data_IF_309498424538
#
_entry.id   IF_309498424538
#
_cell.length_a   1.000
_cell.length_b   1.000
_cell.length_c   1.000
_cell.angle_alpha   90.00
_cell.angle_beta   90.00
_cell.angle_gamma   90.00
#
_symmetry.space_group_name_H-M   'P 1'
#
loop_
_entity.id
_entity.type
_entity.pdbx_description
1 polymer ?
#
# COMPACT_ATOMS: atom_id res chain seq x y z
N UNK A 1 -14.42 -2.25 8.67
CA UNK A 1 -13.62 -2.26 7.37
C UNK A 1 -12.55 -2.70 6.96
N UNK A 2 -12.01 -3.03 6.82
CA UNK A 2 -10.20 -3.40 7.00
C UNK A 2 -9.23 -2.81 5.71
N UNK A 3 -7.97 -1.79 5.96
CA UNK A 3 -7.69 -1.05 5.52
C UNK A 3 -5.77 -1.14 5.73
N UNK A 4 -5.25 -1.27 4.31
CA UNK A 4 -3.77 -0.79 4.67
C UNK A 4 -3.61 0.28 5.28
N UNK A 5 -2.45 0.58 5.89
CA UNK A 5 -1.63 1.96 6.11
C UNK A 5 -1.60 3.24 5.23
N UNK A 6 -1.81 3.86 5.01
CA UNK A 6 -2.45 4.84 4.54
C UNK A 6 -0.86 6.11 4.69
N UNK A 7 -0.06 6.50 3.60
CA UNK A 7 0.28 7.95 3.47
C UNK A 7 -0.70 8.26 2.89
N UNK A 8 -0.85 9.83 3.45
CA UNK A 8 -1.39 11.18 2.28
C UNK A 8 -0.52 12.21 2.34
N UNK A 9 -0.23 12.58 1.09
CA UNK A 9 0.81 13.15 0.16
C UNK A 9 0.11 14.55 -0.41
N UNK A 10 0.24 15.76 -0.44
CA UNK A 10 -0.38 17.01 -1.38
C UNK A 10 0.08 16.47 -2.75
N UNK A 11 1.14 15.81 -2.63
CA UNK A 11 2.00 15.54 -4.23
C UNK A 11 2.31 14.27 -4.50
N UNK A 12 2.28 13.20 -5.41
CA UNK A 12 2.66 12.19 -5.72
C UNK A 12 4.29 12.15 -5.67
N UNK A 13 4.28 10.75 -4.60
CA UNK A 13 5.83 10.93 -4.17
C UNK A 13 6.77 10.53 -5.33
N UNK A 14 8.25 11.39 -5.31
CA UNK A 14 9.15 11.25 -6.74
C UNK A 14 9.85 9.88 -6.72
N UNK A 15 10.16 9.57 -5.63
CA UNK A 15 11.24 8.26 -5.64
C UNK A 15 11.10 7.48 -4.04
N UNK A 16 11.95 6.67 -3.73
CA UNK A 16 11.86 5.71 -2.84
C UNK A 16 12.48 6.45 -1.54
N UNK A 17 13.20 7.31 -1.31
CA UNK A 17 13.96 7.94 -0.71
C UNK A 17 13.06 8.91 0.47
N UNK A 18 11.83 9.77 -0.33
CA UNK A 18 10.64 10.51 -0.17
C UNK A 18 9.96 9.60 0.97
N UNK A 19 9.36 8.41 -0.05
CA UNK A 19 8.55 7.77 1.11
C UNK A 19 8.99 6.93 2.15
N UNK A 20 10.63 6.72 2.15
CA UNK A 20 11.01 5.86 3.26
C UNK A 20 11.05 7.55 4.56
N UNK A 21 11.28 8.80 3.81
CA UNK A 21 11.27 9.85 5.35
C UNK A 21 9.73 9.81 5.59
N UNK A 22 8.82 9.83 4.90
CA UNK A 22 7.23 9.70 4.81
C UNK A 22 6.85 8.79 5.90
N UNK A 23 7.24 7.68 5.60
CA UNK A 23 7.43 6.75 6.22
C UNK A 23 7.77 6.45 7.80
N UNK A 24 8.90 6.75 7.44
CA UNK A 24 9.46 6.99 9.33
C UNK A 24 8.53 7.35 9.84
N UNK A 25 8.24 9.00 9.37
CA UNK A 25 7.10 9.88 10.56
C UNK A 25 6.19 8.88 10.52
N UNK A 26 5.47 8.28 9.54
CA UNK A 26 4.23 7.69 10.17
C UNK A 26 4.48 6.69 11.23
N UNK A 27 5.34 5.92 11.02
CA UNK A 27 5.63 4.50 11.50
C UNK A 27 6.94 4.48 12.31
N UNK A 28 7.57 5.17 13.88
CA UNK A 28 8.68 5.26 13.89
C UNK A 28 9.63 4.25 14.20
N UNK A 29 8.93 2.92 14.49
CA UNK A 29 9.07 1.70 14.95
C UNK A 29 9.74 1.13 13.53
N UNK A 30 9.41 1.45 12.21
CA UNK A 30 9.81 0.74 10.89
C UNK A 30 11.32 0.98 10.44
N UNK A 31 12.21 0.29 10.58
CA UNK A 31 13.14 0.12 10.32
C UNK A 31 13.92 0.12 8.23
N UNK A 32 13.86 1.23 8.29
CA UNK A 32 13.39 1.86 6.48
C UNK A 32 14.87 0.83 5.97
N UNK A 33 16.25 1.20 6.64
CA UNK A 33 16.93 0.43 6.15
C UNK A 33 17.11 -1.37 5.93
N UNK A 34 16.46 -2.07 6.52
CA UNK A 34 15.79 -3.32 6.19
C UNK A 34 14.29 -3.29 5.04
N UNK A 35 13.79 -2.36 5.10
CA UNK A 35 12.79 -2.88 4.16
C UNK A 35 13.01 -1.98 2.65
N UNK A 36 12.18 -2.94 1.95
CA UNK A 36 12.42 -3.08 0.48
C UNK A 36 11.18 -2.66 -0.37
N UNK A 37 10.77 -1.40 -0.06
CA UNK A 37 9.88 -1.02 -0.69
C UNK A 37 10.09 -0.93 -2.42
N UNK A 38 8.83 -0.81 -3.05
CA UNK A 38 8.11 -0.96 -4.59
C UNK A 38 7.13 -0.36 -4.79
N UNK A 39 7.58 0.43 -5.80
CA UNK A 39 5.94 1.20 -6.05
C UNK A 39 5.61 0.17 -7.00
N UNK A 40 3.79 -0.12 -7.02
CA UNK A 40 3.64 -1.48 -8.19
C UNK A 40 2.97 -0.62 -9.04
N UNK A 41 2.24 0.20 -8.87
CA UNK A 41 1.43 0.91 -10.12
C UNK A 41 2.93 2.20 -10.44
N UNK A 42 3.20 2.18 -11.76
CA UNK A 42 3.87 3.79 -12.41
C UNK A 42 2.69 4.81 -12.49
N UNK A 43 1.72 4.38 -12.90
CA UNK A 43 0.58 5.35 -13.37
C UNK A 43 -0.49 5.14 -12.17
N UNK A 44 -1.37 6.59 -11.38
CA UNK A 44 -1.81 6.43 -10.20
C UNK A 44 -3.28 5.48 -10.71
N UNK A 45 -3.92 5.35 -9.97
CA UNK A 45 -5.15 4.45 -9.78
C UNK A 45 -5.63 6.34 -9.32
N UNK A 46 -7.22 6.03 -10.16
CA UNK A 46 -8.22 7.59 -10.34
C UNK A 46 -9.51 6.71 -9.49
N UNK A 47 -9.57 6.95 -8.39
CA UNK A 47 -10.62 7.05 -7.38
C UNK A 47 -11.61 8.54 -7.09
N UNK A 48 -12.53 8.45 -7.88
CA UNK A 48 -13.54 9.64 -8.00
C UNK A 48 -14.40 9.51 -7.00
N UNK A 49 -13.93 10.05 -6.06
CA UNK A 49 -15.26 10.63 -5.09
C UNK A 49 -16.17 11.72 -5.69
N UNK A 50 -17.34 11.75 -4.77
CA UNK A 50 -18.03 13.11 -4.60
C UNK A 50 -17.34 14.71 -4.66
N UNK A 51 -16.87 14.60 -3.46
CA UNK A 51 -16.56 15.49 -3.38
C UNK A 51 -14.51 16.03 -3.30
N UNK A 52 -13.85 15.05 -3.99
CA UNK A 52 -12.50 14.30 -3.88
C UNK A 52 -11.78 13.66 -5.45
N UNK A 53 -11.19 13.62 -5.66
CA UNK A 53 -10.18 12.74 -6.58
C UNK A 53 -8.83 12.36 -6.03
N UNK A 54 -8.83 10.82 -5.56
CA UNK A 54 -8.07 10.33 -5.34
C UNK A 54 -7.19 9.98 -6.43
N UNK A 55 -5.81 9.85 -5.97
CA UNK A 55 -4.52 9.45 -7.16
C UNK A 55 -3.60 8.83 -6.31
N UNK A 56 -3.75 7.29 -6.47
CA UNK A 56 -3.81 6.17 -5.39
C UNK A 56 -2.67 5.49 -5.88
N UNK A 57 -1.83 5.64 -5.15
CA UNK A 57 -0.50 4.27 -5.70
C UNK A 57 -0.20 2.92 -4.54
N UNK A 58 0.09 1.99 -4.76
CA UNK A 58 0.41 1.19 -4.32
C UNK A 58 2.12 0.86 -3.68
N UNK A 59 2.36 0.75 -2.74
CA UNK A 59 3.92 0.31 -2.54
C UNK A 59 4.00 -1.09 -1.57
N UNK A 60 4.72 -1.81 -2.51
CA UNK A 60 4.62 -3.39 -1.73
C UNK A 60 5.84 -3.26 -0.88
N UNK A 61 5.96 -3.98 0.47
CA UNK A 61 7.49 -4.10 0.86
C UNK A 61 7.66 -5.68 0.86
N UNK A 62 8.96 -6.01 -0.09
CA UNK A 62 9.34 -7.43 0.16
C UNK A 62 9.98 -7.54 1.39
N UNK A 63 9.23 -8.78 2.11
CA UNK A 63 10.16 -9.40 3.43
C UNK A 63 10.14 -11.07 2.82
N UNK A 64 11.74 -11.25 3.40
CA UNK A 64 12.41 -12.88 3.13
C UNK A 64 11.96 -13.48 4.40
N UNK A 65 11.23 -12.71 5.01
CA UNK A 65 10.73 -13.42 6.59
C UNK A 65 9.50 -13.69 6.38
N UNK A 66 9.14 -14.64 6.96
CA UNK A 66 7.42 -15.21 7.38
C UNK A 66 6.95 -14.23 8.53
N UNK A 67 6.15 -13.09 8.15
CA UNK A 67 5.93 -12.40 9.69
C UNK A 67 4.52 -12.81 10.57
N UNK A 68 4.77 -13.09 11.94
CA UNK A 68 3.76 -13.30 12.57
C UNK A 68 2.34 -12.81 12.32
N UNK A 69 1.33 -13.37 12.54
CA UNK A 69 0.11 -13.13 12.02
C UNK A 69 -0.44 -12.64 10.34
N UNK A 70 0.54 -13.06 9.82
CA UNK A 70 0.11 -12.79 7.89
C UNK A 70 -0.99 -14.07 8.05
N UNK A 71 -1.86 -13.27 6.71
CA UNK A 71 -2.76 -13.80 6.27
C UNK A 71 -2.56 -14.75 5.07
N UNK A 72 -3.25 -15.96 5.08
CA UNK A 72 -3.54 -16.68 3.68
C UNK A 72 -4.42 -15.69 2.48
N UNK A 73 -3.95 -15.97 1.55
CA UNK A 73 -4.61 -15.33 0.44
C UNK A 73 -6.21 -15.56 0.09
N UNK A 74 -6.72 -17.18 0.76
CA UNK A 74 -8.42 -17.56 1.19
C UNK A 74 -8.53 -16.12 2.44
N UNK A 75 -7.90 -16.38 3.29
CA UNK A 75 -8.47 -15.24 4.40
C UNK A 75 -8.32 -13.40 4.07
N UNK A 76 -7.32 -13.53 3.43
CA UNK A 76 -7.18 -11.75 2.60
C UNK A 76 -8.55 -11.67 1.70
N UNK A 77 -9.18 -12.68 1.06
CA UNK A 77 -10.53 -12.64 0.09
C UNK A 77 -11.08 -12.35 0.55
N UNK A 78 -11.19 -12.70 1.92
CA UNK A 78 -13.17 -12.78 2.95
C UNK A 78 -12.60 -10.90 3.46
N UNK A 79 -11.51 -10.74 3.28
CA UNK A 79 -11.66 -9.31 4.14
C UNK A 79 -12.82 -8.21 3.46
N UNK A 80 -13.96 -7.60 4.51
CA UNK A 80 -14.46 -6.50 4.17
C UNK A 80 -13.02 -5.19 3.66
N UNK A 81 -13.25 -4.99 2.49
CA UNK A 81 -12.53 -3.90 2.18
C UNK A 81 -12.73 -2.90 1.32
N UNK A 82 -12.53 -1.80 0.81
CA UNK A 82 -12.91 -0.50 0.05
C UNK A 82 -12.84 -0.91 -1.37
N UNK A 83 -13.40 -0.87 -2.39
CA UNK A 83 -13.57 -1.46 -3.77
C UNK A 83 -12.01 -1.24 -4.73
N UNK A 84 -11.31 0.05 -3.82
CA UNK A 84 -10.13 0.32 -4.71
C UNK A 84 -9.33 -1.13 -3.99
N UNK A 85 -9.63 -1.09 -3.42
CA UNK A 85 -8.43 -2.19 -2.14
C UNK A 85 -8.63 -3.65 -3.15
N UNK A 86 -9.93 -4.21 -2.74
CA UNK A 86 -10.29 -5.65 -3.43
C UNK A 86 -9.46 -5.14 -5.14
N UNK A 87 -10.08 -4.59 -5.88
CA UNK A 87 -9.34 -4.29 -7.15
C UNK A 87 -7.64 -4.29 -7.27
N UNK A 88 -7.32 -3.85 -6.46
CA UNK A 88 -5.65 -3.64 -5.98
C UNK A 88 -5.42 -5.54 -5.76
N UNK A 89 -6.46 -5.93 -4.63
CA UNK A 89 -5.75 -7.38 -4.01
C UNK A 89 -5.69 -8.47 -6.20
N UNK A 90 -7.24 -8.24 -5.90
CA UNK A 90 -7.54 -9.08 -7.13
C UNK A 90 -6.42 -9.23 -8.24
N UNK A 91 -5.78 -7.79 -8.80
CA UNK A 91 -4.98 -7.68 -9.73
C UNK A 91 -3.43 -8.42 -9.21
N UNK A 92 -3.10 -7.87 -8.34
CA UNK A 92 -1.46 -8.00 -7.38
C UNK A 92 -1.23 -9.58 -7.12
N UNK A 93 -2.27 -10.35 -6.88
CA UNK A 93 -2.72 -12.33 -6.86
C UNK A 93 -2.89 -12.94 -7.72
N UNK A 94 -3.71 -12.17 -8.62
CA UNK A 94 -4.48 -13.33 -9.52
C UNK A 94 -3.08 -13.51 -10.96
N UNK A 95 -2.25 -12.93 -10.79
CA UNK A 95 -1.63 -12.85 -12.03
C UNK A 95 0.11 -13.61 -11.33
#
# INVERSE_FOLDING_TARGET
MYQFPLLETNQKIKNINEFNTQMISLKPKLDTKKEKWILWNKTSIIHKLTHQKLYIFFWINQKTEILPNALTLKDLKKLPVPVVIQNFIDKFFIT
#
